data_IF_999413759369
#
_entry.id   IF_999413759369
#
_cell.length_a   1.000
_cell.length_b   1.000
_cell.length_c   1.000
_cell.angle_alpha   90.00
_cell.angle_beta   90.00
_cell.angle_gamma   90.00
#
_symmetry.space_group_name_H-M   'P 1'
#
loop_
_entity.id
_entity.type
_entity.pdbx_description
1 polymer ?
#
# COMPACT_ATOMS: atom_id res chain seq x y z
N UNK A 1 -2.97 5.97 27.35
CA UNK A 1 -2.17 5.73 25.99
C UNK A 1 -0.40 5.44 27.22
N UNK A 2 0.46 4.53 27.17
CA UNK A 2 1.57 4.81 27.58
C UNK A 2 2.48 5.58 27.14
N UNK A 3 3.39 6.14 27.77
CA UNK A 3 4.42 6.95 27.45
C UNK A 3 5.10 6.39 25.94
N UNK A 4 5.30 4.98 25.92
CA UNK A 4 5.85 3.93 25.01
C UNK A 4 5.00 4.57 23.74
N UNK A 5 3.45 4.19 23.57
CA UNK A 5 2.76 4.18 22.35
C UNK A 5 3.25 5.36 22.23
N UNK A 6 2.95 7.07 22.51
CA UNK A 6 3.18 8.26 22.22
C UNK A 6 4.45 8.15 21.83
N UNK A 7 5.97 7.90 21.89
CA UNK A 7 6.95 7.64 21.25
C UNK A 7 6.74 6.93 20.00
N UNK A 8 6.34 6.03 19.59
CA UNK A 8 5.92 5.28 18.65
C UNK A 8 4.89 5.83 17.62
N UNK A 9 3.98 6.94 18.27
CA UNK A 9 3.40 7.43 17.21
C UNK A 9 3.91 8.83 16.79
N UNK A 10 4.87 9.27 17.54
CA UNK A 10 5.65 10.47 17.20
C UNK A 10 6.84 9.65 15.94
N UNK A 11 7.44 8.82 16.35
CA UNK A 11 8.19 8.41 15.52
C UNK A 11 7.97 8.15 14.20
N UNK A 12 6.37 7.47 13.82
CA UNK A 12 5.71 7.17 12.98
C UNK A 12 5.24 8.80 12.20
N UNK A 13 5.08 9.16 12.60
CA UNK A 13 4.42 10.74 12.58
C UNK A 13 5.29 11.23 11.74
N UNK A 14 6.72 11.38 12.00
CA UNK A 14 7.98 11.80 11.86
C UNK A 14 8.35 10.84 10.55
N UNK A 15 8.36 9.80 10.54
CA UNK A 15 8.84 8.79 9.23
C UNK A 15 8.06 9.06 8.44
N UNK A 16 6.28 9.36 8.40
CA UNK A 16 5.52 9.48 7.23
C UNK A 16 5.82 10.74 6.61
N UNK A 17 6.24 11.73 7.47
CA UNK A 17 6.48 13.02 7.39
C UNK A 17 7.89 12.72 6.52
N UNK A 18 8.58 12.53 6.61
CA UNK A 18 9.92 12.24 6.24
C UNK A 18 9.99 11.96 4.74
N UNK A 19 8.83 10.46 4.89
CA UNK A 19 8.98 9.81 3.30
C UNK A 19 8.05 10.92 2.40
N UNK A 20 7.14 11.42 2.90
CA UNK A 20 6.33 12.49 1.94
C UNK A 20 7.50 13.51 0.86
N UNK A 21 8.21 14.29 2.33
CA UNK A 21 9.18 15.09 2.28
C UNK A 21 9.76 14.66 0.31
N UNK A 22 10.36 13.29 0.97
CA UNK A 22 10.78 12.60 -0.49
C UNK A 22 10.55 12.21 -1.82
N UNK A 23 8.99 11.38 -1.26
CA UNK A 23 8.14 11.63 -2.57
C UNK A 23 7.76 12.95 -3.03
N UNK A 24 7.79 14.01 -2.36
CA UNK A 24 7.36 15.17 -3.10
C UNK A 24 8.32 15.96 -3.63
N UNK A 25 9.63 16.27 -3.26
CA UNK A 25 11.18 16.49 -3.58
C UNK A 25 11.12 15.85 -5.17
N UNK A 26 10.59 14.41 -5.69
CA UNK A 26 10.64 13.95 -6.55
C UNK A 26 9.64 14.25 -7.58
N UNK A 27 8.68 14.69 -6.90
CA UNK A 27 7.33 15.25 -7.88
C UNK A 27 6.29 13.85 -7.81
N UNK A 28 6.73 12.94 -6.83
CA UNK A 28 6.21 11.29 -6.66
C UNK A 28 5.46 11.14 -5.59
N UNK A 29 4.38 12.27 -5.33
CA UNK A 29 3.21 12.47 -4.25
C UNK A 29 2.59 11.29 -4.24
N UNK A 30 2.08 10.59 -6.00
CA UNK A 30 0.91 9.59 -6.31
C UNK A 30 1.57 8.38 -5.42
N UNK A 31 2.99 8.23 -5.62
CA UNK A 31 3.39 6.70 -4.82
C UNK A 31 3.39 6.49 -3.76
N UNK A 32 3.40 7.61 -2.67
CA UNK A 32 2.99 7.98 -1.32
C UNK A 32 2.02 7.75 -0.95
N UNK A 33 1.10 7.95 -1.60
CA UNK A 33 -0.92 7.79 -1.48
C UNK A 33 -0.96 6.45 -1.64
N UNK A 34 -0.48 5.87 -3.14
CA UNK A 34 -0.93 4.91 -3.61
C UNK A 34 -0.59 3.72 -2.43
N UNK A 35 0.70 3.64 -1.90
CA UNK A 35 1.37 2.92 -1.35
C UNK A 35 1.01 2.59 0.12
N UNK A 36 0.66 3.94 0.52
CA UNK A 36 0.05 3.91 1.61
C UNK A 36 -1.22 3.70 2.27
N UNK A 37 -2.19 3.66 0.97
CA UNK A 37 -3.49 3.10 1.02
C UNK A 37 -3.66 1.65 0.75
N UNK A 38 -2.63 1.14 -0.18
CA UNK A 38 -2.80 -0.13 -0.44
C UNK A 38 -1.74 -1.07 0.37
N UNK A 39 -0.76 -0.74 0.74
CA UNK A 39 -0.27 -1.26 1.84
C UNK A 39 -0.98 -1.24 3.49
N UNK A 40 -1.82 -0.09 3.73
CA UNK A 40 -2.81 -0.10 4.79
C UNK A 40 -3.78 -1.02 4.77
N UNK A 41 -4.45 -1.25 3.35
CA UNK A 41 -5.25 -2.16 3.02
C UNK A 41 -5.15 -3.49 3.10
N UNK A 42 -3.67 -4.21 2.82
CA UNK A 42 -2.83 -5.12 3.10
C UNK A 42 -2.59 -5.58 4.69
N UNK A 43 -1.99 -4.39 5.29
CA UNK A 43 -2.08 -4.90 7.05
C UNK A 43 -3.18 -5.03 7.89
N UNK A 44 -4.66 -4.30 7.34
CA UNK A 44 -5.69 -4.66 8.03
C UNK A 44 -6.33 -5.76 7.43
N UNK A 45 -6.33 -5.67 6.37
CA UNK A 45 -6.89 -7.15 5.54
C UNK A 45 -6.61 -8.54 6.38
N UNK A 46 -4.94 -8.50 6.58
CA UNK A 46 -3.66 -9.34 7.77
C UNK A 46 -4.30 -9.56 8.88
N UNK A 47 -4.95 -8.68 9.47
CA UNK A 47 -5.24 -8.04 10.81
C UNK A 47 -6.59 -8.73 11.11
N UNK A 48 -7.65 -8.39 10.33
CA UNK A 48 -8.78 -8.85 9.74
C UNK A 48 -8.97 -10.43 10.12
N UNK A 49 -8.22 -11.07 8.95
CA UNK A 49 -8.14 -12.66 8.63
C UNK A 49 -7.27 -13.07 9.96
N UNK A 50 -6.64 -12.37 10.61
CA UNK A 50 -5.69 -12.75 11.86
C UNK A 50 -6.90 -13.05 13.23
N UNK A 51 -7.54 -11.80 13.04
CA UNK A 51 -9.08 -11.92 14.11
C UNK A 51 -10.38 -13.15 13.61
N UNK A 52 -10.28 -13.58 12.52
CA UNK A 52 -11.35 -14.20 12.14
C UNK A 52 -11.44 -15.14 12.88
N UNK A 53 -9.34 -16.01 12.35
CA UNK A 53 -8.89 -17.37 12.81
C UNK A 53 -8.96 -17.27 14.26
N UNK A 54 -8.57 -16.31 15.18
CA UNK A 54 -8.45 -16.26 16.32
C UNK A 54 -9.41 -15.47 17.25
N UNK A 55 -10.52 -15.98 17.75
CA UNK A 55 -11.68 -15.95 18.75
C UNK A 55 -11.33 -14.50 19.62
N UNK A 56 -10.36 -14.79 19.57
CA UNK A 56 -9.87 -13.30 20.63
C UNK A 56 -8.85 -12.66 20.37
N UNK A 57 -9.06 -11.59 19.79
CA UNK A 57 -7.39 -10.94 20.17
C UNK A 57 -7.20 -9.86 21.32
N UNK A 58 -5.83 -10.16 21.87
CA UNK A 58 -5.39 -9.79 23.45
C UNK A 58 -5.39 -8.34 23.22
N UNK A 59 -5.26 -7.41 22.19
CA UNK A 59 -5.16 -6.18 21.72
C UNK A 59 -4.24 -5.86 22.18
N UNK A 60 -3.22 -6.78 21.27
CA UNK A 60 -1.58 -6.27 21.01
C UNK A 60 -1.22 -5.63 19.82
N UNK A 61 -2.16 -5.65 18.85
CA UNK A 61 -2.09 -4.81 17.80
C UNK A 61 -3.09 -3.82 17.58
N UNK A 62 -2.75 -2.63 17.71
CA UNK A 62 -3.49 -1.86 17.31
C UNK A 62 -3.48 -1.99 15.79
N UNK A 63 -4.91 -1.18 14.95
CA UNK A 63 -4.93 -1.37 13.44
C UNK A 63 -4.57 -0.04 12.88
N UNK A 64 -4.28 0.99 13.28
CA UNK A 64 -3.36 1.64 12.65
C UNK A 64 -1.85 1.10 12.65
N UNK A 65 -1.49 0.09 13.39
CA UNK A 65 0.18 -0.50 13.61
C UNK A 65 0.42 -1.53 12.52
N UNK A 66 -0.67 -2.39 12.30
CA UNK A 66 -0.68 -3.20 11.24
C UNK A 66 -1.23 -2.06 9.81
N UNK A 67 -2.00 -1.43 9.34
CA UNK A 67 -1.86 -0.19 8.33
C UNK A 67 -0.61 0.15 8.07
N UNK A 68 0.30 0.76 9.19
CA UNK A 68 1.56 1.37 9.13
C UNK A 68 2.69 0.34 8.30
N UNK A 69 2.68 -0.70 9.17
CA UNK A 69 3.79 -2.03 8.84
C UNK A 69 3.17 -2.50 7.48
N UNK A 70 1.83 -2.48 6.89
CA UNK A 70 1.20 -3.00 5.40
C UNK A 70 2.07 -1.63 4.45
N UNK A 71 2.26 -0.68 4.79
CA UNK A 71 2.28 0.91 4.18
C UNK A 71 4.23 0.33 4.21
N UNK A 72 4.50 0.05 5.15
CA UNK A 72 6.16 0.17 5.40
C UNK A 72 6.66 -1.29 4.09
N UNK A 73 5.96 -2.32 4.29
CA UNK A 73 5.46 -3.47 3.56
C UNK A 73 5.44 -2.99 1.94
N UNK A 74 4.77 -2.48 1.41
CA UNK A 74 4.43 -1.77 -0.21
C UNK A 74 5.55 -1.00 -0.26
N UNK A 75 5.99 0.15 0.57
CA UNK A 75 7.32 0.93 -0.12
C UNK A 75 8.15 0.41 0.09
N UNK A 76 8.63 -0.99 0.54
CA UNK A 76 9.99 -1.39 0.27
C UNK A 76 10.79 -1.23 -0.64
N UNK A 77 10.19 -0.87 -2.25
CA UNK A 77 11.28 -1.03 -2.62
C UNK A 77 11.25 0.29 -3.15
N UNK A 78 10.62 0.95 -2.69
CA UNK A 78 10.52 3.01 -2.93
C UNK A 78 11.74 3.27 -1.82
N UNK A 79 11.58 2.28 -0.59
CA UNK A 79 13.48 2.73 0.42
C UNK A 79 14.75 2.43 -0.46
N UNK A 80 14.72 0.90 -1.00
CA UNK A 80 15.64 0.10 -1.18
C UNK A 80 15.87 1.64 -2.78
N UNK A 81 15.06 2.58 -3.40
CA UNK A 81 15.78 3.57 -4.34
C UNK A 81 16.14 4.52 -3.73
N UNK A 82 15.39 5.21 -3.07
CA UNK A 82 15.82 6.49 -2.07
C UNK A 82 17.23 5.84 -1.26
N UNK A 83 17.02 4.79 -0.97
CA UNK A 83 18.95 5.32 -0.15
C UNK A 83 19.67 4.17 -0.55
N UNK A 84 19.37 3.34 -1.85
CA UNK A 84 20.66 2.88 -2.26
C UNK A 84 20.72 2.78 -4.16
N UNK A 85 19.65 3.68 -4.64
CA UNK A 85 19.67 3.55 -5.73
C UNK A 85 19.00 2.87 -6.77
N UNK A 86 18.81 1.63 -6.45
CA UNK A 86 18.13 0.21 -6.65
C UNK A 86 17.00 0.67 -7.84
N UNK A 87 17.07 0.29 -8.77
CA UNK A 87 15.77 0.44 -9.77
C UNK A 87 14.54 -0.77 -9.34
N UNK A 88 13.41 -0.42 -9.04
CA UNK A 88 12.59 -1.79 -8.86
C UNK A 88 11.87 -2.16 -9.77
N UNK A 89 12.03 -1.60 -11.33
CA UNK A 89 11.60 -2.25 -12.47
C UNK A 89 11.89 -3.99 -12.58
N UNK A 90 13.25 -3.96 -11.96
CA UNK A 90 13.80 -5.89 -12.16
C UNK A 90 12.95 -6.42 -10.74
N UNK A 91 12.63 -6.18 -10.00
CA UNK A 91 11.90 -6.70 -8.45
C UNK A 91 10.37 -6.98 -8.64
N UNK A 92 9.99 -6.62 -10.61
CA UNK A 92 8.59 -7.13 -10.49
C UNK A 92 7.60 -7.84 -9.53
N UNK A 93 6.43 -7.15 -8.81
CA UNK A 93 5.60 -7.19 -7.83
C UNK A 93 5.78 -8.53 -7.18
N UNK A 94 7.31 -8.29 -6.64
CA UNK A 94 7.38 -9.36 -5.16
C UNK A 94 6.98 -8.97 -4.02
N UNK A 95 7.00 -7.56 -4.22
CA UNK A 95 6.54 -6.56 -3.05
C UNK A 95 4.51 -6.33 -3.14
N UNK A 96 4.28 -7.55 -3.00
CA UNK A 96 2.88 -7.09 -3.36
C UNK A 96 2.13 -6.57 -4.56
N UNK A 97 2.84 -6.95 -5.46
CA UNK A 97 2.11 -6.15 -6.78
C UNK A 97 2.29 -4.63 -7.39
N UNK A 98 3.57 -4.35 -6.50
CA UNK A 98 4.12 -3.22 -6.49
C UNK A 98 4.19 -2.39 -7.63
N UNK A 99 4.79 -2.94 -8.62
CA UNK A 99 4.53 -2.42 -10.10
C UNK A 99 3.41 -2.90 -10.72
N UNK A 100 2.43 -3.70 -10.86
CA UNK A 100 1.49 -3.76 -11.39
C UNK A 100 -0.02 -2.37 -11.19
N UNK A 101 0.25 -2.27 -9.84
CA UNK A 101 -1.03 -1.35 -9.37
C UNK A 101 -0.88 -0.19 -9.71
N UNK A 102 0.34 -0.02 -10.16
CA UNK A 102 0.85 2.01 -10.95
C UNK A 102 -0.18 2.05 -12.40
N UNK A 103 -0.39 0.29 -12.99
CA UNK A 103 -0.85 0.54 -14.27
C UNK A 103 -2.65 0.25 -14.25
N UNK A 104 -2.96 0.15 -13.27
CA UNK A 104 -4.73 0.11 -13.04
C UNK A 104 -5.07 1.58 -13.21
N UNK A 105 -6.30 1.57 -14.05
CA UNK A 105 -6.83 3.07 -14.14
C UNK A 105 -7.51 3.40 -12.95
N UNK A 106 -7.41 4.41 -12.95
CA UNK A 106 -7.18 5.35 -11.95
C UNK A 106 -7.24 4.76 -10.34
N UNK A 107 -5.64 4.85 -10.38
CA UNK A 107 -5.04 3.78 -9.00
C UNK A 107 -5.10 4.34 -7.38
N UNK A 108 -5.29 5.62 -7.29
CA UNK A 108 -5.78 6.10 -6.21
C UNK A 108 -7.05 6.33 -5.76
N UNK A 109 -8.18 6.32 -6.81
CA UNK A 109 -9.32 6.18 -6.29
C UNK A 109 -9.54 4.58 -6.08
N UNK A 110 -9.02 3.41 -6.89
CA UNK A 110 -9.04 1.52 -6.94
C UNK A 110 -8.89 1.43 -4.89
N UNK A 111 -7.44 2.27 -4.67
CA UNK A 111 -7.12 1.48 -3.98
C UNK A 111 -7.26 2.52 -2.61
N UNK A 112 -7.90 3.35 -2.94
CA UNK A 112 -9.34 4.61 -1.64
C UNK A 112 -10.50 3.40 -1.44
N UNK A 113 -11.32 3.16 -2.64
CA UNK A 113 -12.22 2.21 -2.38
C UNK A 113 -11.81 0.99 -1.60
N UNK A 114 -10.64 -0.24 -2.28
CA UNK A 114 -10.23 -1.19 -1.42
C UNK A 114 -9.84 -0.92 0.07
N UNK A 115 -9.18 0.15 0.26
CA UNK A 115 -8.86 -0.09 1.85
C UNK A 115 -10.36 0.66 2.44
N UNK A 116 -11.11 1.33 2.06
CA UNK A 116 -12.23 1.93 2.68
C UNK A 116 -13.29 0.38 2.75
N UNK A 117 -13.46 -0.31 2.07
CA UNK A 117 -13.59 -1.59 1.95
C UNK A 117 -12.75 -2.94 3.31
N UNK A 118 -11.92 -2.52 3.19
CA UNK A 118 -11.03 -3.41 4.17
C UNK A 118 -11.60 -3.18 5.53
N UNK A 119 -11.24 -1.56 5.63
CA UNK A 119 -11.85 -0.96 6.62
C UNK A 119 -13.02 -1.17 7.54
N UNK A 120 -14.26 -1.53 6.68
CA UNK A 120 -15.60 -1.79 6.91
C UNK A 120 -15.34 -3.33 7.34
N UNK A 121 -14.77 -4.25 6.66
CA UNK A 121 -14.31 -5.55 7.18
C UNK A 121 -13.80 -5.87 8.29
N UNK A 122 -12.85 -4.93 8.60
CA UNK A 122 -12.16 -4.72 10.22
C UNK A 122 -13.05 -4.59 11.12
N UNK A 123 -14.08 -3.17 10.69
CA UNK A 123 -15.35 -2.87 11.60
C UNK A 123 -16.52 -3.50 12.12
N UNK A 124 -16.29 -4.56 10.81
CA UNK A 124 -17.43 -5.51 11.18
C UNK A 124 -16.77 -7.11 12.18
N UNK A 125 -15.57 -7.06 11.79
CA UNK A 125 -14.93 -8.05 12.38
C UNK A 125 -14.78 -7.79 13.73
N UNK A 126 -14.85 -6.56 14.34
CA UNK A 126 -15.15 -6.19 15.72
C UNK A 126 -16.09 -6.40 16.50
N UNK A 127 -17.53 -6.19 15.18
CA UNK A 127 -18.70 -6.70 16.04
C UNK A 127 -19.02 -7.99 15.69
N UNK A 128 -18.23 -9.00 15.61
CA UNK A 128 -18.25 -10.55 15.26
C UNK A 128 -19.56 -10.94 14.29
N UNK A 129 -19.39 -9.86 13.81
CA UNK A 129 -20.37 -10.19 12.06
C UNK A 129 -20.02 -10.94 11.13
N UNK A 130 -19.43 -12.13 11.25
CA UNK A 130 -18.20 -12.98 10.26
C UNK A 130 -18.39 -12.92 9.10
N UNK A 131 -20.17 -13.23 9.18
CA UNK A 131 -20.26 -13.42 7.53
C UNK A 131 -20.07 -12.06 6.50
N UNK A 132 -20.53 -11.27 7.37
CA UNK A 132 -20.13 -9.98 6.95
C UNK A 132 -18.84 -9.38 6.40
N UNK A 133 -18.61 -9.76 7.12
CA UNK A 133 -16.67 -9.50 7.46
C UNK A 133 -16.21 -10.24 6.02
N UNK A 134 -16.51 -11.40 5.97
CA UNK A 134 -15.57 -12.51 5.03
C UNK A 134 -16.37 -11.71 3.57
N UNK A 135 -17.63 -11.22 3.64
CA UNK A 135 -18.12 -10.68 2.19
C UNK A 135 -17.37 -9.55 1.87
N UNK A 136 -17.14 -8.34 3.18
CA UNK A 136 -16.25 -7.21 2.14
C UNK A 136 -14.78 -7.72 2.28
N UNK A 137 -13.72 -8.78 2.77
CA UNK A 137 -12.94 -9.77 2.42
C UNK A 137 -12.78 -9.72 0.53
N UNK A 138 -14.10 -10.69 0.34
CA UNK A 138 -14.24 -11.35 -0.75
C UNK A 138 -14.41 -9.90 -2.00
N UNK A 139 -15.45 -8.92 -1.57
CA UNK A 139 -15.50 -7.75 -2.70
C UNK A 139 -14.18 -7.19 -2.46
N UNK A 140 -13.20 -6.63 -1.21
CA UNK A 140 -12.02 -6.75 -1.84
C UNK A 140 -11.20 -7.10 -2.27
N UNK A 141 -11.23 -8.35 -2.79
CA UNK A 141 -10.15 -8.95 -3.20
C UNK A 141 -10.60 -9.52 -4.51
N UNK A 142 -12.28 -9.43 -4.78
CA UNK A 142 -12.44 -9.39 -6.09
C UNK A 142 -12.66 -7.98 -6.87
N UNK A 143 -12.58 -7.16 -6.17
CA UNK A 143 -12.48 -5.55 -6.70
C UNK A 143 -10.61 -5.70 -7.16
N UNK A 144 -9.82 -6.00 -6.30
CA UNK A 144 -8.47 -5.82 -6.95
C UNK A 144 -8.28 -6.88 -8.30
N UNK A 145 -8.52 -7.99 -8.05
CA UNK A 145 -8.60 -9.06 -9.40
C UNK A 145 -9.55 -8.60 -10.88
N UNK A 146 -10.03 -7.45 -10.50
CA UNK A 146 -10.99 -6.74 -11.31
C UNK A 146 -10.14 -5.61 -11.91
N UNK A 147 -9.32 -5.01 -10.86
CA UNK A 147 -8.72 -3.75 -11.47
C UNK A 147 -7.66 -4.58 -12.07
N UNK A 148 -6.80 -5.43 -11.71
CA UNK A 148 -5.77 -5.86 -12.19
C UNK A 148 -5.82 -6.23 -13.37
N UNK A 149 -7.01 -6.52 -13.80
CA UNK A 149 -7.50 -7.58 -15.00
C UNK A 149 -7.56 -6.36 -16.03
N UNK A 150 -7.74 -4.82 -15.96
CA UNK A 150 -8.06 -3.62 -16.64
C UNK A 150 -6.17 -2.98 -16.18
N UNK A 151 -5.40 -3.48 -15.87
CA UNK A 151 -4.23 -2.92 -15.61
C UNK A 151 -3.58 -2.92 -16.95
N UNK A 152 -3.24 -1.89 -17.31
CA UNK A 152 -2.22 -2.02 -18.67
C UNK A 152 -0.97 -2.50 -18.52
N UNK A 153 -0.30 -3.10 -20.02
CA UNK A 153 0.62 -3.72 -19.72
C UNK A 153 2.10 -3.32 -18.98
N UNK A 154 2.48 -4.15 -17.94
CA UNK A 154 3.66 -3.89 -17.36
C UNK A 154 5.20 -3.27 -18.44
N UNK A 155 5.52 -2.13 -18.50
CA UNK A 155 7.34 -2.11 -19.48
C UNK A 155 7.77 -3.24 -18.75
N UNK A 156 8.39 -4.03 -20.13
CA UNK A 156 9.46 -5.04 -19.78
C UNK A 156 11.34 -4.61 -20.36
N UNK A 157 11.07 -3.58 -21.17
CA UNK A 157 12.51 -2.72 -21.38
C UNK A 157 12.45 -1.78 -21.10
N UNK A 158 13.77 -0.92 -20.51
CA UNK A 158 14.23 0.04 -20.46
C UNK A 158 13.32 1.31 -22.00
N UNK A 159 13.55 1.06 -22.84
CA UNK A 159 13.00 1.69 -24.16
C UNK A 159 11.83 1.95 -23.78
N UNK A 160 10.96 0.82 -23.78
CA UNK A 160 8.79 1.05 -23.45
C UNK A 160 8.80 1.92 -22.32
N UNK A 161 9.50 1.72 -21.05
CA UNK A 161 9.58 3.02 -19.66
C UNK A 161 9.54 4.66 -20.71
N UNK A 162 10.52 4.47 -21.08
CA UNK A 162 10.59 5.92 -21.57
C UNK A 162 9.41 6.40 -22.36
N UNK A 163 8.92 5.52 -23.04
CA UNK A 163 7.94 6.01 -24.52
C UNK A 163 6.37 5.93 -23.66
N UNK A 164 6.08 5.28 -22.22
CA UNK A 164 4.97 5.47 -21.93
C UNK A 164 5.08 6.57 -20.76
N UNK A 165 4.01 7.00 -20.90
CA UNK A 165 3.02 8.17 -20.25
C UNK A 165 2.81 8.41 -18.67
N UNK A 166 3.18 6.78 -18.15
CA UNK A 166 3.80 6.57 -17.06
C UNK A 166 5.12 6.18 -16.41
N UNK A 167 6.08 6.92 -17.16
CA UNK A 167 7.33 6.81 -16.61
C UNK A 167 7.57 7.90 -15.18
N UNK A 168 6.87 9.00 -15.07
CA UNK A 168 6.98 9.73 -14.52
C UNK A 168 5.81 9.43 -13.50
N UNK A 169 5.40 8.19 -13.43
CA UNK A 169 4.96 7.41 -11.77
C UNK A 169 5.39 6.52 -11.37
N UNK A 170 6.93 6.16 -12.02
CA UNK A 170 7.91 4.90 -11.85
C UNK A 170 9.08 5.29 -10.73
N UNK A 171 9.50 6.36 -11.03
CA UNK A 171 10.30 7.53 -10.20
C UNK A 171 11.23 8.81 -11.14
N UNK A 172 11.49 9.81 -10.58
CA UNK A 172 12.22 10.33 -11.34
C UNK A 172 13.44 9.75 -11.98
N UNK A 173 14.31 9.26 -12.67
CA UNK A 173 15.50 9.49 -13.56
C UNK A 173 16.18 10.37 -13.27
N UNK A 174 16.77 10.91 -12.30
CA UNK A 174 17.52 11.66 -12.06
C UNK A 174 18.28 11.88 -13.11
N UNK A 175 18.50 12.80 -14.37
CA UNK A 175 19.16 13.21 -15.70
C UNK A 175 18.54 13.61 -16.58
N UNK A 176 17.48 13.71 -16.80
CA UNK A 176 16.47 14.75 -18.09
C UNK A 176 15.37 15.98 -17.89
N UNK A 177 16.13 16.85 -17.26
CA UNK A 177 16.08 18.14 -17.87
C UNK A 177 17.00 18.75 -18.93
#
# INVERSE_FOLDING_TARGET
MTPRRWTTLILVVLFEAWMYDRYAALGAQFHFWLHGLFGAALGLAALTLFRLARRRLDGRVAPWEAGWAGHLYSAVPDFLFLLFGVLHMFWMDVFALHITLHFVPRPLLTMWALFSVILLGYGLAMTDRRPATLSTLAVAAGGLVLALAFASDVPVTVGELRTHDGFALMCPVIGHA
#
